data_IF_483023057692
#
_entry.id   IF_483023057692
#
_cell.length_a   1.000
_cell.length_b   1.000
_cell.length_c   1.000
_cell.angle_alpha   90.00
_cell.angle_beta   90.00
_cell.angle_gamma   90.00
#
_symmetry.space_group_name_H-M   'P 1'
#
loop_
_entity.id
_entity.type
_entity.pdbx_description
1 polymer ?
#
# COMPACT_ATOMS: atom_id res chain seq x y z
N UNK A 1 0.08 22.81 11.76
CA UNK A 1 0.58 20.94 11.24
C UNK A 1 0.23 19.94 11.82
N UNK A 2 -0.72 19.47 11.12
CA UNK A 2 -1.07 18.04 11.59
C UNK A 2 -0.84 17.07 12.33
N UNK A 3 0.57 16.59 12.19
CA UNK A 3 1.43 15.45 12.86
C UNK A 3 2.49 16.42 13.24
N UNK A 4 2.14 17.84 13.74
CA UNK A 4 3.42 18.73 14.15
C UNK A 4 5.01 18.63 13.84
N UNK A 5 5.04 18.24 12.61
CA UNK A 5 6.54 18.03 12.11
C UNK A 5 8.00 17.46 12.61
N UNK A 6 7.28 16.62 13.64
CA UNK A 6 8.24 15.34 14.43
C UNK A 6 7.99 14.06 13.89
N UNK A 7 7.69 13.70 12.88
CA UNK A 7 7.74 12.69 11.95
C UNK A 7 8.03 12.73 10.89
N UNK A 8 9.37 11.43 10.63
CA UNK A 8 9.43 10.94 9.33
C UNK A 8 8.72 10.50 8.24
N UNK A 9 9.35 9.83 6.70
CA UNK A 9 8.60 10.08 6.15
C UNK A 9 7.46 8.82 5.75
N UNK A 10 8.14 7.53 6.71
CA UNK A 10 7.67 6.53 7.22
C UNK A 10 6.12 6.25 7.42
N UNK A 11 6.15 7.22 8.67
CA UNK A 11 5.09 7.69 9.55
C UNK A 11 4.04 8.50 8.65
N UNK A 12 4.57 9.28 8.27
CA UNK A 12 3.91 10.05 7.54
C UNK A 12 2.92 9.16 6.55
N UNK A 13 3.54 8.24 5.38
CA UNK A 13 3.19 7.45 4.28
C UNK A 13 2.05 6.77 5.15
N UNK A 14 2.22 5.92 6.52
CA UNK A 14 1.41 5.30 7.65
C UNK A 14 -0.37 5.97 7.39
N UNK A 15 -0.20 7.05 8.31
CA UNK A 15 -1.23 8.28 8.34
C UNK A 15 -1.82 8.32 7.13
N UNK A 16 -1.41 8.84 5.88
CA UNK A 16 -1.76 8.79 4.50
C UNK A 16 -2.25 7.94 3.84
N UNK A 17 -1.93 6.06 4.36
CA UNK A 17 -2.46 5.30 3.76
C UNK A 17 -3.62 4.43 4.85
N UNK A 18 -4.09 5.60 6.01
CA UNK A 18 -5.06 5.11 6.91
C UNK A 18 -4.31 3.59 7.48
N UNK A 19 -3.32 3.30 7.95
CA UNK A 19 -2.00 2.42 8.68
C UNK A 19 -3.03 2.37 10.18
N UNK A 20 -3.06 1.09 10.62
CA UNK A 20 -3.28 0.71 12.27
C UNK A 20 -2.14 0.32 12.85
N UNK A 21 -0.83 0.83 12.14
CA UNK A 21 0.25 0.49 13.10
C UNK A 21 0.21 1.32 14.16
N UNK A 22 0.94 0.42 15.38
CA UNK A 22 0.60 0.67 16.75
C UNK A 22 1.30 1.97 16.87
N UNK A 23 2.11 3.23 16.26
CA UNK A 23 2.74 4.30 16.51
C UNK A 23 1.49 5.48 15.68
N UNK A 24 0.73 4.99 15.00
CA UNK A 24 -0.31 5.71 14.57
C UNK A 24 -1.18 6.01 15.61
N UNK A 25 -1.69 5.16 16.11
CA UNK A 25 -2.94 4.56 17.57
C UNK A 25 -2.38 5.70 18.59
N UNK A 26 -0.82 5.44 19.05
CA UNK A 26 -0.65 5.97 19.91
C UNK A 26 -0.49 7.49 20.23
N UNK A 27 -0.39 7.81 18.60
CA UNK A 27 -0.12 9.51 18.47
C UNK A 27 -1.47 9.97 18.44
N UNK A 28 -3.10 9.26 18.36
CA UNK A 28 -3.65 9.39 17.76
C UNK A 28 -4.44 9.83 16.25
N UNK A 29 -3.32 9.19 15.69
CA UNK A 29 -2.90 10.35 14.30
C UNK A 29 -4.29 9.61 13.25
N UNK A 30 -5.13 8.67 13.89
CA UNK A 30 -6.65 7.93 12.99
C UNK A 30 -7.63 8.82 12.95
N UNK A 31 -7.71 10.31 14.39
CA UNK A 31 -8.56 11.09 14.20
C UNK A 31 -7.79 12.15 13.64
N UNK A 32 -6.89 12.35 12.61
CA UNK A 32 -6.75 13.29 11.60
C UNK A 32 -7.42 12.98 10.16
N UNK A 33 -8.01 14.26 10.13
CA UNK A 33 -8.54 14.55 8.28
C UNK A 33 -7.27 14.15 7.48
N UNK A 34 -6.63 13.60 7.49
CA UNK A 34 -5.91 13.61 6.37
C UNK A 34 -5.13 11.56 6.80
N UNK A 35 -6.25 11.11 7.43
CA UNK A 35 -5.78 9.76 8.00
C UNK A 35 -6.75 8.89 6.90
N UNK A 36 -6.16 8.12 5.71
CA UNK A 36 -6.87 7.32 5.11
C UNK A 36 -6.90 7.88 3.65
N UNK A 37 -6.35 9.46 3.34
CA UNK A 37 -6.80 10.14 2.26
C UNK A 37 -5.85 9.87 1.16
N UNK A 38 -4.71 9.32 0.89
CA UNK A 38 -3.83 9.05 0.00
C UNK A 38 -3.34 7.66 -0.76
N UNK A 39 -4.96 6.56 -0.79
CA UNK A 39 -4.75 5.67 -0.87
C UNK A 39 -4.42 5.58 -2.44
N UNK A 40 -3.83 6.11 -3.48
CA UNK A 40 -3.61 6.36 -4.89
C UNK A 40 -2.46 6.00 -4.61
N UNK A 41 -1.24 6.28 -3.83
CA UNK A 41 -0.23 5.52 -3.36
C UNK A 41 0.26 4.84 -2.33
N UNK A 42 1.01 3.77 -3.05
CA UNK A 42 1.61 2.53 -2.11
C UNK A 42 2.76 3.42 -1.00
N UNK A 43 3.36 2.74 -0.27
CA UNK A 43 4.14 3.27 0.65
C UNK A 43 5.08 3.42 0.26
N UNK A 44 5.99 2.63 -0.88
CA UNK A 44 6.98 3.02 -1.19
C UNK A 44 7.15 4.17 -1.87
N UNK A 45 5.86 4.26 -2.79
CA UNK A 45 5.59 5.26 -4.11
C UNK A 45 5.63 6.42 -3.07
N UNK A 46 5.11 6.99 -1.68
CA UNK A 46 4.90 7.84 -0.68
C UNK A 46 6.27 7.82 -0.21
N UNK A 47 7.02 7.01 -0.16
CA UNK A 47 8.62 7.00 0.16
C UNK A 47 9.37 7.93 -1.15
N UNK A 48 9.07 7.03 -2.06
CA UNK A 48 9.80 7.83 -3.52
C UNK A 48 9.35 9.37 -3.53
N UNK A 49 8.13 9.78 -3.77
CA UNK A 49 7.29 11.61 -3.58
C UNK A 49 8.27 11.89 -2.10
N UNK A 50 8.46 11.64 -1.08
CA UNK A 50 8.96 12.12 -0.18
C UNK A 50 10.43 12.54 -0.08
N UNK A 51 11.22 11.79 -1.15
CA UNK A 51 12.62 11.59 -1.41
C UNK A 51 12.38 12.82 -2.59
N UNK A 52 11.68 12.84 -3.53
CA UNK A 52 11.36 13.81 -4.65
C UNK A 52 11.61 15.30 -3.70
N UNK A 53 9.98 14.94 -3.07
CA UNK A 53 9.94 16.91 -2.42
C UNK A 53 11.15 17.50 -1.77
N UNK A 54 12.23 16.12 -1.17
CA UNK A 54 13.16 16.61 -0.24
C UNK A 54 14.36 17.19 -1.38
N UNK A 55 14.25 16.85 -2.55
CA UNK A 55 15.17 17.11 -3.55
C UNK A 55 14.78 18.23 -4.33
N UNK A 56 13.46 19.06 -4.18
CA UNK A 56 13.12 19.95 -5.04
C UNK A 56 12.52 21.30 -3.66
N UNK A 57 13.00 21.43 -2.61
CA UNK A 57 13.26 22.12 -1.38
C UNK A 57 11.76 22.28 -0.87
N UNK A 58 10.82 21.58 -1.08
CA UNK A 58 9.35 21.79 -0.76
C UNK A 58 9.11 21.30 0.40
N UNK A 59 10.37 20.25 1.06
CA UNK A 59 10.11 19.87 2.36
C UNK A 59 11.71 19.79 2.89
N UNK A 60 12.08 19.31 4.28
CA UNK A 60 13.18 19.50 4.72
C UNK A 60 13.13 18.10 5.79
N UNK A 61 14.22 18.08 6.10
CA UNK A 61 14.55 17.06 7.75
C UNK A 61 14.67 18.32 8.81
N UNK A 62 13.86 17.95 10.16
CA UNK A 62 13.76 18.57 11.33
C UNK A 62 14.38 17.66 12.04
N UNK A 63 14.61 18.58 13.01
CA UNK A 63 14.73 17.50 14.49
C UNK A 63 14.66 15.93 14.66
N UNK A 64 15.54 15.27 14.84
CA UNK A 64 14.75 13.76 14.96
C UNK A 64 14.30 13.67 13.99
N UNK A 65 14.57 14.25 12.65
CA UNK A 65 14.13 12.75 11.47
C UNK A 65 13.18 13.22 10.96
N UNK A 66 12.25 14.35 11.64
CA UNK A 66 10.65 15.13 11.27
C UNK A 66 11.04 15.72 10.22
N UNK A 67 9.52 15.60 9.43
CA UNK A 67 9.69 16.20 7.70
C UNK A 67 8.67 17.57 8.04
N UNK A 68 9.68 18.79 7.74
CA UNK A 68 8.98 20.11 7.61
C UNK A 68 8.87 20.87 6.75
N UNK A 69 7.66 21.93 6.27
CA UNK A 69 7.31 22.12 5.31
C UNK A 69 8.02 23.39 5.07
N UNK A 70 8.87 23.97 3.75
CA UNK A 70 9.24 24.52 3.58
C UNK A 70 8.17 25.96 2.56
N UNK A 71 8.68 27.15 2.54
CA UNK A 71 8.27 28.33 1.76
C UNK A 71 7.20 27.62 0.87
N UNK A 72 8.13 27.13 0.01
CA UNK A 72 7.24 26.73 -1.42
C UNK A 72 6.32 25.80 -1.98
N UNK A 73 6.11 24.88 -0.26
CA UNK A 73 4.73 23.93 -0.01
C UNK A 73 3.67 24.00 0.16
N UNK A 74 3.27 25.96 0.88
CA UNK A 74 2.53 26.46 1.22
C UNK A 74 1.69 26.68 -0.17
N UNK A 75 2.42 27.23 -1.53
CA UNK A 75 1.73 27.45 -2.95
C UNK A 75 1.22 26.16 -3.14
N UNK A 76 1.40 24.94 -3.04
CA UNK A 76 1.13 23.62 -3.51
C UNK A 76 0.06 23.38 -2.38
N UNK A 77 0.28 23.66 -1.09
CA UNK A 77 -0.92 22.97 -0.57
C UNK A 77 -2.11 23.97 -0.85
N UNK A 78 -2.27 25.23 -1.03
CA UNK A 78 -3.23 25.88 -1.33
C UNK A 78 -3.88 25.85 -2.81
N UNK A 79 -3.28 24.43 -3.19
CA UNK A 79 -3.63 24.63 -5.01
C UNK A 79 -3.30 25.12 -5.62
N UNK A 80 -2.71 25.97 -5.53
CA UNK A 80 -2.37 27.35 -6.64
C UNK A 80 -1.17 26.36 -7.22
N UNK A 81 -0.11 25.93 -7.26
CA UNK A 81 0.79 25.32 -7.64
C UNK A 81 1.19 23.73 -7.79
N UNK A 82 1.74 23.52 -9.11
CA UNK A 82 1.53 21.85 -9.04
C UNK A 82 3.31 21.38 -9.13
N UNK A 83 3.30 20.07 -8.65
CA UNK A 83 4.27 19.90 -8.50
C UNK A 83 4.21 18.48 -8.79
N UNK A 84 5.34 18.88 -10.19
CA UNK A 84 5.65 17.50 -11.05
C UNK A 84 7.02 16.81 -11.13
N UNK A 85 6.83 15.11 -10.98
CA UNK A 85 8.30 14.36 -11.23
C UNK A 85 7.58 13.01 -11.54
N UNK A 86 9.44 12.39 -11.59
CA UNK A 86 9.30 10.38 -12.10
C UNK A 86 9.20 9.82 -11.11
N UNK A 87 8.00 9.35 -10.78
CA UNK A 87 8.62 7.57 -10.53
C UNK A 87 9.17 6.60 -10.66
N UNK A 88 9.84 6.01 -10.35
CA UNK A 88 10.48 5.41 -10.80
C UNK A 88 9.92 3.56 -10.47
N UNK A 89 9.15 3.41 -11.54
CA UNK A 89 8.63 2.29 -12.14
C UNK A 89 9.33 0.62 -11.71
N UNK A 90 10.12 0.69 -12.04
CA UNK A 90 11.22 -0.31 -12.30
C UNK A 90 11.76 -1.04 -10.51
N UNK A 91 10.89 -0.33 -9.43
CA UNK A 91 11.42 -0.51 -8.05
C UNK A 91 9.97 -0.85 -7.03
N UNK A 92 8.57 -0.86 -8.08
CA UNK A 92 7.03 -0.68 -7.44
C UNK A 92 7.28 -2.15 -7.79
N UNK A 93 7.66 -2.83 -6.87
CA UNK A 93 6.42 -4.09 -6.77
C UNK A 93 5.21 -4.01 -6.55
N UNK A 94 4.55 -4.72 -7.14
CA UNK A 94 3.15 -4.26 -7.63
C UNK A 94 2.58 -4.35 -6.17
N UNK A 95 2.43 -3.19 -5.58
CA UNK A 95 1.96 -2.73 -4.12
C UNK A 95 0.33 -1.97 -4.02
N UNK A 96 -0.16 -3.23 -5.45
CA UNK A 96 -2.16 -2.36 -5.43
C UNK A 96 -2.57 -2.72 -4.90
N UNK A 97 -2.11 -4.13 -3.40
CA UNK A 97 -2.92 -4.79 -3.05
C UNK A 97 -2.49 -4.69 -1.42
N UNK A 98 -2.72 -4.93 -0.51
CA UNK A 98 -2.44 -5.15 1.19
C UNK A 98 -2.14 -6.54 0.43
N UNK A 99 -0.43 -6.52 0.68
CA UNK A 99 0.25 -7.85 0.83
C UNK A 99 0.06 -7.82 2.46
N UNK A 100 -0.85 -8.60 2.73
CA UNK A 100 -0.98 -9.28 4.10
C UNK A 100 0.52 -10.07 4.41
N UNK A 101 1.40 -9.35 5.03
CA UNK A 101 2.48 -9.20 5.52
C UNK A 101 2.32 -10.41 6.14
N UNK A 102 2.99 -11.53 6.07
CA UNK A 102 2.28 -12.93 7.02
C UNK A 102 0.44 -12.79 7.30
N UNK A 103 -0.26 -14.07 7.11
CA UNK A 103 -1.21 -14.32 7.67
C UNK A 103 -0.89 -13.72 9.85
N UNK A 104 -1.76 -13.29 10.33
CA UNK A 104 -1.87 -13.30 11.60
C UNK A 104 -1.84 -14.31 12.27
N UNK A 105 -1.75 -15.59 11.75
CA UNK A 105 -2.00 -17.10 12.01
C UNK A 105 -0.58 -16.97 12.13
N UNK A 106 0.43 -16.90 10.86
CA UNK A 106 2.09 -17.38 10.82
C UNK A 106 3.19 -16.34 11.82
N UNK A 107 2.40 -15.30 12.25
CA UNK A 107 2.70 -14.36 13.10
C UNK A 107 2.80 -14.54 14.75
N UNK A 108 1.70 -15.35 15.36
CA UNK A 108 1.75 -16.02 16.08
C UNK A 108 1.92 -17.49 16.01
N UNK A 109 1.77 -18.60 15.44
CA UNK A 109 2.02 -19.69 15.17
C UNK A 109 3.17 -20.31 14.77
N UNK A 110 4.28 -19.16 14.34
CA UNK A 110 5.69 -19.59 13.83
C UNK A 110 6.93 -20.38 15.11
N UNK A 111 7.68 -21.47 14.86
CA UNK A 111 8.11 -21.84 15.81
C UNK A 111 9.69 -20.90 15.77
N UNK A 112 9.39 -20.01 17.45
CA UNK A 112 10.43 -19.06 18.10
C UNK A 112 11.83 -19.62 17.87
N UNK A 113 12.23 -21.03 18.40
CA UNK A 113 13.54 -21.57 18.77
C UNK A 113 14.27 -22.14 17.42
N UNK A 114 13.15 -22.72 16.42
CA UNK A 114 13.88 -22.53 14.58
C UNK A 114 14.22 -21.29 14.16
N UNK A 115 13.40 -20.16 14.41
CA UNK A 115 13.50 -18.61 13.81
C UNK A 115 14.87 -18.21 14.54
N UNK A 116 14.93 -18.12 15.82
CA UNK A 116 16.79 -17.86 16.64
C UNK A 116 17.36 -18.77 15.81
N UNK A 117 17.82 -20.20 15.64
CA UNK A 117 18.53 -20.70 14.92
C UNK A 117 18.59 -20.13 13.53
N UNK A 118 17.41 -20.05 13.00
CA UNK A 118 17.76 -19.56 11.22
C UNK A 118 18.13 -17.62 11.36
N UNK A 119 18.12 -17.24 12.63
CA UNK A 119 18.21 -15.87 12.74
C UNK A 119 19.67 -15.76 12.81
N UNK A 120 20.66 -17.02 13.78
CA UNK A 120 22.38 -17.21 14.03
C UNK A 120 22.36 -17.46 12.58
N UNK A 121 21.90 -18.71 11.87
CA UNK A 121 22.65 -18.85 11.21
C UNK A 121 22.75 -17.62 9.56
N UNK A 122 21.75 -16.63 9.84
CA UNK A 122 21.98 -15.86 8.74
C UNK A 122 22.84 -14.63 8.93
N UNK A 123 22.83 -14.37 10.07
CA UNK A 123 24.34 -13.47 10.54
C UNK A 123 25.53 -14.10 10.43
N UNK A 124 25.97 -15.45 10.57
CA UNK A 124 27.14 -16.15 10.04
C UNK A 124 27.41 -15.91 8.18
N UNK A 125 26.54 -16.53 7.58
CA UNK A 125 26.68 -15.78 6.14
C UNK A 125 26.76 -14.48 5.76
N UNK A 126 25.97 -13.52 6.68
CA UNK A 126 26.33 -12.16 6.74
C UNK A 126 27.42 -11.22 6.88
N UNK A 127 27.90 -11.76 7.97
CA UNK A 127 29.21 -11.43 8.26
C UNK A 127 30.17 -11.87 7.52
N UNK A 128 30.47 -13.55 7.27
CA UNK A 128 31.12 -13.84 6.53
C UNK A 128 31.59 -13.02 4.77
N UNK A 129 30.04 -12.58 4.28
CA UNK A 129 30.14 -12.19 3.14
C UNK A 129 29.99 -10.30 3.54
N UNK A 130 30.05 -9.53 4.58
CA UNK A 130 30.79 -8.55 4.86
C UNK A 130 29.39 -7.82 4.25
N UNK A 131 28.03 -8.14 4.54
CA UNK A 131 26.78 -7.66 3.96
C UNK A 131 25.81 -7.34 5.16
N UNK A 132 25.47 -6.58 5.46
CA UNK A 132 23.70 -7.02 6.24
C UNK A 132 22.83 -8.08 6.51
N UNK A 133 22.45 -8.34 7.45
CA UNK A 133 21.82 -10.02 7.99
C UNK A 133 20.46 -9.77 7.31
N UNK A 134 19.78 -8.45 7.32
CA UNK A 134 18.92 -8.77 6.14
C UNK A 134 18.82 -8.91 4.69
N UNK A 135 19.98 -8.73 3.82
CA UNK A 135 20.32 -8.66 2.70
C UNK A 135 20.01 -10.43 2.19
N UNK A 136 20.41 -10.93 3.44
CA UNK A 136 20.80 -12.68 3.05
C UNK A 136 18.87 -13.32 3.39
N UNK A 137 18.16 -12.82 4.17
CA UNK A 137 16.90 -13.32 4.10
C UNK A 137 16.09 -12.34 5.03
N UNK A 138 14.75 -11.29 4.80
CA UNK A 138 14.48 -10.22 5.48
C UNK A 138 13.80 -11.32 6.70
N UNK A 139 13.35 -10.33 7.62
CA UNK A 139 12.93 -11.56 9.02
C UNK A 139 11.56 -12.12 8.63
N UNK A 140 10.79 -11.45 7.44
CA UNK A 140 9.64 -12.57 7.12
C UNK A 140 9.87 -13.96 6.63
N UNK A 141 10.63 -13.37 6.05
CA UNK A 141 11.24 -14.86 5.84
C UNK A 141 11.62 -15.85 6.24
N UNK A 142 12.49 -15.53 7.15
CA UNK A 142 12.67 -16.70 8.57
C UNK A 142 11.39 -17.20 9.58
N UNK A 143 10.82 -16.10 9.58
CA UNK A 143 9.03 -16.58 10.38
C UNK A 143 8.46 -17.36 9.38
N UNK A 144 8.35 -17.12 7.70
CA UNK A 144 7.53 -18.26 7.06
C UNK A 144 8.36 -19.58 6.93
N UNK A 145 9.77 -19.47 7.28
CA UNK A 145 10.06 -20.74 7.04
C UNK A 145 10.39 -21.23 8.28
N UNK A 146 10.29 -20.77 9.60
CA UNK A 146 9.86 -21.53 10.94
C UNK A 146 8.38 -22.01 11.02
N UNK A 147 7.39 -21.23 10.19
CA UNK A 147 6.16 -21.76 10.40
C UNK A 147 5.88 -23.02 9.55
N UNK A 148 6.63 -23.13 7.97
CA UNK A 148 6.22 -23.87 7.22
C UNK A 148 7.08 -24.86 6.99
N UNK A 149 8.15 -24.74 7.92
CA UNK A 149 8.97 -25.87 7.54
C UNK A 149 9.60 -26.75 6.28
N UNK A 150 10.43 -25.50 5.25
CA UNK A 150 10.28 -26.14 3.93
C UNK A 150 11.82 -26.72 4.09
N UNK A 151 11.48 -28.46 3.43
CA UNK A 151 12.42 -29.13 3.17
C UNK A 151 12.89 -28.97 1.85
N UNK A 152 12.82 -28.47 0.76
CA UNK A 152 13.34 -28.51 -0.66
C UNK A 152 13.46 -26.99 -1.02
N UNK A 153 14.57 -27.02 -1.82
CA UNK A 153 14.27 -25.60 -2.28
C UNK A 153 13.68 -25.34 -3.11
N UNK A 154 12.27 -25.82 -3.81
CA UNK A 154 10.86 -26.15 -4.40
C UNK A 154 9.93 -25.26 -3.29
N UNK A 155 9.90 -25.62 -2.15
CA UNK A 155 9.39 -25.48 -1.07
C UNK A 155 9.89 -24.36 0.04
N UNK A 156 10.96 -23.46 -0.77
CA UNK A 156 11.44 -22.43 -0.17
C UNK A 156 10.62 -20.92 -1.50
N UNK A 157 10.64 -21.70 -2.49
CA UNK A 157 10.19 -20.73 -3.84
C UNK A 157 8.67 -20.17 -3.69
N UNK A 158 7.75 -20.27 -2.98
CA UNK A 158 6.51 -19.79 -2.45
C UNK A 158 6.65 -19.00 -1.33
N UNK A 159 7.83 -18.98 -0.21
CA UNK A 159 8.12 -18.03 0.62
C UNK A 159 8.54 -16.01 0.08
N UNK A 160 8.17 -15.35 0.88
CA UNK A 160 7.92 -14.19 0.87
C UNK A 160 9.52 -13.91 0.56
N UNK A 161 10.21 -13.06 -0.55
CA UNK A 161 11.41 -12.39 -0.36
C UNK A 161 12.05 -13.55 -0.58
N UNK A 162 11.93 -14.66 -0.98
CA UNK A 162 12.74 -15.63 -1.69
C UNK A 162 12.76 -15.53 -3.28
N UNK A 163 13.75 -14.80 -3.86
CA UNK A 163 13.83 -14.59 -5.53
C UNK A 163 15.44 -15.80 -5.73
N UNK A 164 15.05 -15.98 -6.95
CA UNK A 164 15.94 -16.90 -7.77
C UNK A 164 17.16 -16.78 -7.29
N UNK A 165 17.79 -15.27 -6.94
CA UNK A 165 19.43 -15.64 -6.77
C UNK A 165 19.63 -16.23 -5.39
N UNK A 166 18.42 -16.12 -4.27
CA UNK A 166 18.78 -15.80 -3.06
C UNK A 166 18.85 -17.00 -2.67
N UNK A 167 17.58 -17.73 -3.52
CA UNK A 167 17.09 -19.86 -3.58
C UNK A 167 18.07 -20.10 -3.99
N UNK A 168 19.32 -19.64 -5.03
CA UNK A 168 20.51 -20.48 -5.28
C UNK A 168 21.63 -20.57 -4.73
N UNK A 169 21.81 -19.22 -4.04
CA UNK A 169 22.88 -18.70 -3.19
C UNK A 169 23.03 -19.48 -1.54
N UNK A 170 22.10 -19.67 -1.39
CA UNK A 170 21.44 -19.49 0.49
C UNK A 170 20.60 -20.87 0.73
N UNK A 171 19.63 -21.18 -0.14
CA UNK A 171 18.55 -22.16 -0.26
C UNK A 171 18.93 -22.98 0.40
N UNK A 172 20.57 -24.28 -0.22
CA UNK A 172 20.69 -25.29 0.31
C UNK A 172 20.76 -25.15 1.54
N UNK A 173 22.07 -24.29 2.26
CA UNK A 173 22.20 -24.06 3.85
C UNK A 173 21.23 -23.43 4.39
N UNK A 174 20.09 -23.27 4.16
CA UNK A 174 18.51 -23.22 4.88
C UNK A 174 18.12 -23.85 5.44
N UNK A 175 17.69 -25.02 3.59
CA UNK A 175 17.06 -26.06 4.26
C UNK A 175 17.85 -26.87 4.92
N UNK A 176 18.87 -27.20 4.66
CA UNK A 176 19.82 -28.02 5.56
C UNK A 176 19.39 -27.67 7.06
N UNK A 177 19.58 -26.85 7.46
CA UNK A 177 19.29 -26.10 8.66
C UNK A 177 17.76 -26.55 9.75
N UNK A 178 16.96 -26.25 8.59
CA UNK A 178 15.54 -26.50 8.66
C UNK A 178 15.04 -28.01 8.39
N UNK A 179 15.77 -28.72 7.97
CA UNK A 179 15.80 -30.23 8.22
C UNK A 179 16.34 -31.34 9.05
N UNK A 180 17.30 -30.56 10.00
CA UNK A 180 17.60 -31.19 10.80
C UNK A 180 17.30 -30.49 11.98
N UNK A 181 16.33 -29.88 12.12
CA UNK A 181 15.42 -29.10 13.31
C UNK A 181 14.12 -29.72 13.07
N UNK A 182 13.89 -30.33 12.06
CA UNK A 182 12.38 -30.52 11.28
C UNK A 182 12.61 -32.24 12.23
N UNK A 183 13.64 -33.05 11.91
CA UNK A 183 13.96 -34.54 12.23
C UNK A 183 14.01 -34.35 13.82
N UNK A 184 14.68 -33.51 14.37
CA UNK A 184 14.99 -33.66 15.69
C UNK A 184 13.56 -33.48 16.49
N UNK A 185 12.87 -32.58 16.07
CA UNK A 185 11.46 -31.94 16.56
C UNK A 185 10.31 -32.72 16.12
N UNK A 186 10.43 -33.79 14.94
CA UNK A 186 9.33 -34.46 14.93
C UNK A 186 8.32 -33.23 14.22
N UNK A 187 8.81 -32.52 13.36
CA UNK A 187 8.19 -31.17 12.36
C UNK A 187 8.25 -31.86 11.06
N UNK A 188 7.03 -31.92 10.59
CA UNK A 188 6.14 -31.79 9.51
C UNK A 188 6.12 -30.60 8.21
N UNK A 189 6.54 -30.31 7.18
CA UNK A 189 6.31 -29.85 6.30
C UNK A 189 5.00 -29.44 5.75
N UNK A 190 5.02 -28.13 6.37
CA UNK A 190 3.26 -27.66 6.08
C UNK A 190 3.65 -26.95 4.51
N UNK A 191 2.84 -27.26 3.42
CA UNK A 191 3.00 -26.70 1.65
C UNK A 191 2.13 -25.50 2.33
N UNK A 192 2.95 -24.15 1.83
CA UNK A 192 2.27 -23.25 0.71
C UNK A 192 1.70 -23.45 0.22
N UNK A 193 0.41 -23.25 -0.30
CA UNK A 193 -0.50 -23.61 -1.49
C UNK A 193 -0.26 -22.56 -2.69
N UNK A 194 0.59 -23.13 -3.91
CA UNK A 194 0.80 -22.16 -4.96
C UNK A 194 -0.22 -21.75 -5.72
N UNK A 195 -1.35 -22.27 -5.79
CA UNK A 195 -3.01 -21.60 -5.80
C UNK A 195 -3.42 -20.65 -5.59
N UNK A 196 -2.94 -20.22 -4.32
CA UNK A 196 -3.03 -18.88 -3.86
C UNK A 196 -2.03 -17.58 -4.59
N UNK A 197 -1.22 -17.94 -4.99
CA UNK A 197 -0.40 -17.44 -5.75
C UNK A 197 -0.61 -16.88 -7.15
N UNK A 198 -1.11 -18.03 -7.92
CA UNK A 198 -2.08 -18.15 -9.58
C UNK A 198 -2.99 -17.07 -9.56
N UNK A 199 -3.47 -17.01 -8.75
CA UNK A 199 -4.79 -15.75 -8.30
C UNK A 199 -4.31 -14.41 -7.87
N UNK A 200 -2.72 -14.53 -7.77
CA UNK A 200 -2.12 -12.75 -7.18
C UNK A 200 -1.46 -12.13 -8.42
N UNK A 201 -1.42 -13.31 -9.26
CA UNK A 201 -0.86 -12.77 -10.65
C UNK A 201 -2.01 -12.15 -12.16
N UNK A 202 -3.02 -12.19 -11.83
CA UNK A 202 -3.81 -11.62 -12.09
C UNK A 202 -4.23 -9.90 -12.00
N UNK A 203 -3.51 -9.48 -10.82
CA UNK A 203 -3.45 -8.18 -10.33
C UNK A 203 -3.38 -7.22 -11.79
N UNK A 204 -2.89 -7.75 -13.03
CA UNK A 204 -3.13 -6.89 -14.15
C UNK A 204 -5.06 -6.95 -14.51
N UNK A 205 -6.00 -7.84 -14.21
CA UNK A 205 -7.20 -8.15 -14.68
C UNK A 205 -8.29 -7.84 -13.81
N UNK A 206 -7.68 -7.24 -12.51
CA UNK A 206 -8.79 -7.43 -11.75
C UNK A 206 -9.55 -5.51 -11.76
N UNK A 207 -8.60 -4.67 -12.17
CA UNK A 207 -9.29 -3.20 -12.09
C UNK A 207 -10.04 -3.38 -13.79
N UNK A 208 -9.26 -4.11 -14.53
CA UNK A 208 -10.38 -4.33 -15.88
C UNK A 208 -11.83 -4.92 -16.05
N UNK A 209 -11.63 -6.26 -14.93
CA UNK A 209 -13.30 -6.88 -14.81
C UNK A 209 -13.71 -5.99 -14.04
N UNK A 210 -13.85 -4.97 -12.62
CA UNK A 210 -14.48 -4.34 -12.15
C UNK A 210 -14.99 -3.23 -12.79
N UNK A 211 -14.13 -2.71 -13.76
CA UNK A 211 -14.58 -1.16 -14.48
C UNK A 211 -15.53 -2.09 -15.48
N UNK A 212 -15.49 -3.20 -16.41
CA UNK A 212 -16.18 -4.11 -17.10
C UNK A 212 -17.55 -3.99 -16.34
N UNK A 213 -17.56 -4.41 -15.24
CA UNK A 213 -19.12 -4.92 -14.35
C UNK A 213 -19.49 -3.83 -13.72
N UNK A 214 -18.77 -3.22 -13.66
CA UNK A 214 -19.27 -1.36 -13.31
C UNK A 214 -20.02 -0.64 -14.36
N UNK A 215 -19.16 -1.18 -15.15
CA UNK A 215 -20.08 -0.14 -16.88
C UNK A 215 -21.42 -1.39 -17.06
N UNK A 216 -21.60 -2.78 -16.42
CA UNK A 216 -22.56 -3.60 -17.50
C UNK A 216 -23.67 -3.08 -15.87
N UNK A 217 -23.37 -2.60 -14.80
CA UNK A 217 -24.54 -1.97 -14.37
C UNK A 217 -24.38 -2.15 -12.88
N UNK A 218 -23.31 -2.97 -12.52
CA UNK A 218 -23.16 -3.48 -10.90
C UNK A 218 -23.07 -2.05 -10.38
N UNK A 219 -23.31 -2.30 -8.99
CA UNK A 219 -22.84 -1.26 -8.27
C UNK A 219 -21.60 -0.98 -7.17
N UNK A 220 -20.96 -0.33 -6.79
CA UNK A 220 -19.49 -0.35 -5.81
C UNK A 220 -20.04 -1.30 -4.83
N UNK A 221 -20.96 -1.55 -4.10
CA UNK A 221 -21.43 -2.06 -3.15
C UNK A 221 -21.24 -3.20 -3.56
N UNK A 222 -21.84 -3.89 -4.14
CA UNK A 222 -22.17 -5.37 -4.98
C UNK A 222 -20.37 -5.79 -5.47
N UNK A 223 -19.71 -4.86 -5.96
CA UNK A 223 -18.92 -5.11 -6.50
C UNK A 223 -17.45 -5.20 -5.30
N UNK A 224 -17.84 -4.81 -3.92
CA UNK A 224 -17.33 -4.14 -2.72
C UNK A 224 -17.71 -6.11 -2.34
N UNK A 225 -18.80 -6.13 -1.86
CA UNK A 225 -19.15 -7.96 -1.80
C UNK A 225 -17.83 -8.89 -2.61
N UNK A 226 -18.30 -9.12 -3.69
CA UNK A 226 -18.18 -9.88 -4.73
C UNK A 226 -16.73 -9.99 -4.58
N UNK A 227 -15.36 -9.25 -4.25
CA UNK A 227 -14.54 -9.62 -4.36
C UNK A 227 -13.83 -8.72 -2.75
N UNK A 228 -15.05 -9.34 -1.72
CA UNK A 228 -14.65 -9.11 -0.47
C UNK A 228 -13.36 -7.97 -0.27
N UNK A 229 -13.39 -7.11 -0.38
CA UNK A 229 -13.24 -5.68 -0.64
C UNK A 229 -13.78 -4.63 0.15
N UNK A 230 -13.73 -3.51 0.40
CA UNK A 230 -13.38 -2.48 0.83
C UNK A 230 -14.48 -1.05 -0.13
N UNK A 231 -15.31 0.11 0.03
CA UNK A 231 -15.59 0.30 -1.32
C UNK A 231 -14.95 1.33 -1.74
N UNK A 232 -13.92 1.69 -1.13
CA UNK A 232 -12.75 2.12 -1.29
C UNK A 232 -11.42 1.77 -2.29
N UNK A 233 -11.19 0.76 -2.28
CA UNK A 233 -10.44 -0.28 -2.87
C UNK A 233 -11.46 -0.67 -4.41
N UNK A 234 -12.63 -0.28 -4.40
CA UNK A 234 -13.57 -0.49 -5.45
C UNK A 234 -13.07 0.58 -6.34
N UNK A 235 -13.17 1.53 -5.70
CA UNK A 235 -13.48 3.16 -6.18
C UNK A 235 -11.65 3.73 -7.00
N UNK A 236 -10.89 2.34 -6.15
CA UNK A 236 -9.65 2.73 -6.33
C UNK A 236 -9.15 2.00 -7.73
N UNK A 237 -10.23 0.84 -7.98
CA UNK A 237 -9.80 0.16 -9.13
C UNK A 237 -10.68 0.45 -10.77
N UNK A 238 -11.34 1.41 -10.19
CA UNK A 238 -12.21 2.15 -11.09
C UNK A 238 -11.12 3.45 -11.55
N UNK A 239 -10.50 4.39 -10.76
CA UNK A 239 -9.92 5.23 -11.27
C UNK A 239 -9.03 4.50 -12.01
N UNK A 240 -7.92 3.50 -11.29
CA UNK A 240 -7.10 2.42 -12.13
C UNK A 240 -7.66 2.16 -13.80
N UNK A 241 -8.99 1.63 -14.23
CA UNK A 241 -9.43 1.46 -15.03
C UNK A 241 -9.77 2.69 -15.80
N UNK A 242 -10.11 4.06 -15.18
CA UNK A 242 -9.99 5.51 -16.27
C UNK A 242 -8.68 6.10 -16.26
N UNK A 243 -7.47 5.83 -15.45
CA UNK A 243 -6.47 6.17 -16.10
C UNK A 243 -5.88 5.13 -16.52
N UNK A 244 -6.52 4.09 -16.85
CA UNK A 244 -5.87 3.11 -17.97
C UNK A 244 -6.60 3.70 -19.86
N UNK A 245 -6.79 4.82 -19.65
CA UNK A 245 -7.79 4.98 -20.97
C UNK A 245 -9.24 4.65 -21.41
N UNK A 246 -9.97 3.92 -20.18
CA UNK A 246 -11.43 3.63 -20.12
C UNK A 246 -12.77 4.21 -19.86
N UNK A 247 -13.51 3.99 -20.27
CA UNK A 247 -14.76 5.06 -19.49
C UNK A 247 -15.40 4.55 -18.56
N UNK A 248 -15.74 4.95 -17.82
CA UNK A 248 -16.99 4.73 -16.79
C UNK A 248 -18.26 5.47 -17.02
N UNK A 249 -19.30 4.24 -16.01
CA UNK A 249 -20.79 5.11 -16.58
C UNK A 249 -20.89 5.74 -15.43
N UNK A 250 -21.08 7.43 -15.46
CA UNK A 250 -21.42 8.32 -15.13
C UNK A 250 -22.47 8.12 -14.01
N UNK A 251 -23.55 7.36 -14.63
CA UNK A 251 -24.87 7.33 -13.98
C UNK A 251 -24.31 6.41 -12.25
N UNK A 252 -23.83 5.18 -12.40
CA UNK A 252 -23.53 4.22 -11.35
C UNK A 252 -22.53 5.15 -10.70
N UNK A 253 -21.68 5.91 -10.82
CA UNK A 253 -20.82 7.16 -9.92
C UNK A 253 -21.51 7.97 -8.90
N UNK A 254 -22.88 8.57 -10.01
CA UNK A 254 -23.66 9.35 -9.02
C UNK A 254 -24.37 8.81 -8.32
N UNK A 255 -24.74 7.39 -8.55
CA UNK A 255 -25.96 6.34 -7.80
C UNK A 255 -24.99 6.36 -5.93
N UNK A 256 -23.48 5.58 -6.17
CA UNK A 256 -22.87 5.64 -5.10
C UNK A 256 -22.67 6.88 -4.22
N UNK A 257 -23.28 7.94 -4.62
CA UNK A 257 -23.15 9.23 -3.60
C UNK A 257 -24.27 9.10 -3.18
N UNK A 258 -23.88 9.75 -1.91
CA UNK A 258 -25.29 10.06 -0.95
C UNK A 258 -25.60 11.93 -0.81
N UNK A 259 -24.79 12.00 -1.35
CA UNK A 259 -25.04 13.48 -1.64
C UNK A 259 -25.95 14.48 -2.39
N UNK A 260 -26.62 15.33 -1.81
CA UNK A 260 -28.05 15.88 -2.69
C UNK A 260 -27.44 16.41 -3.65
N UNK A 261 -28.44 16.82 -4.64
CA UNK A 261 -27.45 18.09 -6.43
C UNK A 261 -27.11 19.03 -5.36
N UNK A 262 -27.22 19.70 -4.53
CA UNK A 262 -26.85 21.22 -4.51
C UNK A 262 -25.28 20.86 -3.86
N UNK A 263 -25.32 19.70 -3.07
CA UNK A 263 -24.19 19.60 -2.38
C UNK A 263 -22.70 19.00 -3.27
N UNK A 264 -23.95 18.10 -5.17
CA UNK A 264 -23.24 17.77 -5.59
C UNK A 264 -22.31 19.17 -6.56
N UNK A 265 -23.20 19.93 -6.97
CA UNK A 265 -22.89 21.35 -7.31
C UNK A 265 -22.10 21.65 -6.99
N UNK A 266 -22.10 22.11 -5.28
CA UNK A 266 -21.03 23.12 -5.02
C UNK A 266 -19.64 21.87 -4.68
N UNK A 267 -19.66 20.72 -4.86
CA UNK A 267 -18.59 19.92 -5.02
C UNK A 267 -17.70 20.30 -6.65
N UNK A 268 -18.82 20.06 -7.15
CA UNK A 268 -18.25 20.14 -8.35
C UNK A 268 -17.21 21.50 -8.98
N UNK A 269 -18.28 22.60 -8.46
CA UNK A 269 -17.72 24.34 -8.82
C UNK A 269 -16.21 23.97 -7.57
N UNK A 270 -16.48 23.47 -6.50
CA UNK A 270 -14.79 23.82 -5.83
C UNK A 270 -13.90 22.57 -6.56
N UNK A 271 -13.76 21.67 -7.05
CA UNK A 271 -13.40 20.99 -8.17
C UNK A 271 -12.69 22.11 -9.43
N UNK A 272 -13.72 23.08 -10.06
CA UNK A 272 -12.93 23.72 -10.76
C UNK A 272 -12.71 24.72 -10.39
N UNK A 273 -12.34 25.33 -9.39
CA UNK A 273 -11.69 26.43 -8.59
C UNK A 273 -10.05 25.79 -8.06
N UNK A 274 -10.06 24.53 -7.55
CA UNK A 274 -8.78 23.92 -6.99
C UNK A 274 -8.92 22.62 -8.05
N UNK A 275 -7.18 22.11 -7.34
CA UNK A 275 -6.58 20.92 -8.07
C UNK A 275 -8.10 19.98 -7.73
N UNK A 276 -8.62 18.80 -8.59
CA UNK A 276 -9.58 18.22 -8.34
C UNK A 276 -8.45 16.54 -7.94
N UNK A 277 -7.71 16.57 -8.25
CA UNK A 277 -6.16 15.46 -8.08
C UNK A 277 -6.21 15.84 -6.00
N UNK A 278 -6.55 17.15 -5.35
CA UNK A 278 -6.03 17.10 -4.85
C UNK A 278 -7.85 17.56 -3.55
N UNK A 279 -8.17 16.14 -2.95
CA UNK A 279 -9.28 16.24 -2.37
C UNK A 279 -9.58 17.29 -0.94
N UNK A 280 -8.10 17.61 -0.35
CA UNK A 280 -7.94 18.42 0.83
C UNK A 280 -8.69 19.83 0.63
N UNK A 281 -8.01 21.16 -0.63
CA UNK A 281 -8.16 22.23 -0.76
C UNK A 281 -9.80 22.23 -0.81
N UNK A 282 -10.38 21.29 -1.51
CA UNK A 282 -11.62 20.96 -1.73
C UNK A 282 -12.67 21.04 -0.77
N UNK A 283 -12.17 19.80 0.53
CA UNK A 283 -12.90 19.36 1.64
C UNK A 283 -12.67 20.75 2.18
N UNK A 284 -11.44 21.82 2.27
CA UNK A 284 -10.94 23.28 3.22
C UNK A 284 -12.61 24.30 2.38
N UNK A 285 -12.19 24.44 1.18
CA UNK A 285 -13.16 25.15 0.49
C UNK A 285 -15.12 24.59 1.00
N UNK A 286 -15.44 23.67 0.84
CA UNK A 286 -16.77 23.14 1.58
C UNK A 286 -16.76 23.06 2.41
N UNK A 287 -16.04 23.67 3.37
CA UNK A 287 -16.43 24.41 5.00
C UNK A 287 -16.14 22.47 5.81
N UNK A 288 -15.47 22.23 4.80
CA UNK A 288 -15.34 20.14 6.01
C UNK A 288 -16.63 19.94 6.10
N UNK A 289 -17.43 19.86 5.16
CA UNK A 289 -18.62 19.39 5.42
C UNK A 289 -19.21 18.41 4.97
N UNK A 290 -18.82 17.88 3.61
CA UNK A 290 -18.44 16.97 3.00
C UNK A 290 -16.97 16.09 3.63
N UNK A 291 -17.91 14.39 3.66
CA UNK A 291 -16.42 13.71 4.05
C UNK A 291 -15.70 13.32 2.37
N UNK A 292 -14.21 12.76 2.94
CA UNK A 292 -13.57 12.36 1.73
C UNK A 292 -14.23 11.34 1.36
N UNK A 293 -14.69 10.12 1.82
CA UNK A 293 -15.54 9.13 0.84
C UNK A 293 -16.37 9.59 -0.15
N UNK A 294 -17.20 10.80 0.22
CA UNK A 294 -17.86 11.29 -0.60
C UNK A 294 -16.90 12.14 -1.34
N UNK A 295 -16.39 12.84 -1.39
CA UNK A 295 -15.27 13.34 -1.86
C UNK A 295 -14.28 12.74 -3.30
N UNK A 296 -14.50 11.70 -3.10
CA UNK A 296 -13.75 10.55 -3.71
C UNK A 296 -14.48 10.16 -5.02
N UNK A 297 -15.70 9.30 -4.22
CA UNK A 297 -17.02 9.17 -5.42
C UNK A 297 -17.16 9.99 -6.39
N UNK A 298 -17.20 11.85 -5.57
CA UNK A 298 -17.49 12.91 -7.05
C UNK A 298 -15.92 13.03 -7.00
N UNK A 299 -14.73 13.16 -7.29
CA UNK A 299 -13.71 12.98 -8.13
C UNK A 299 -13.46 12.06 -8.84
N UNK A 300 -13.96 10.60 -8.80
CA UNK A 300 -13.82 10.14 -9.42
C UNK A 300 -14.95 10.54 -10.91
N UNK A 301 -16.40 11.10 -10.41
CA UNK A 301 -17.39 11.24 -11.56
C UNK A 301 -16.88 12.66 -12.23
N UNK A 302 -16.15 13.52 -11.80
CA UNK A 302 -15.75 14.79 -12.05
C UNK A 302 -14.40 14.14 -13.47
N UNK A 303 -13.36 13.38 -13.17
CA UNK A 303 -12.41 12.64 -13.54
C UNK A 303 -12.87 12.22 -15.06
N UNK A 304 -14.43 11.32 -14.50
CA UNK A 304 -14.56 10.68 -15.89
C UNK A 304 -15.54 11.46 -16.88
N UNK A 305 -16.38 12.16 -16.12
CA UNK A 305 -16.77 13.30 -17.41
C UNK A 305 -15.92 14.35 -17.94
N UNK A 306 -14.73 14.43 -17.59
CA UNK A 306 -13.75 15.14 -18.66
C UNK A 306 -12.95 14.44 -19.69
N UNK A 307 -13.00 13.36 -19.27
CA UNK A 307 -12.48 12.18 -20.22
C UNK A 307 -13.41 11.32 -21.22
N UNK A 308 -15.00 11.88 -21.44
CA UNK A 308 -16.01 11.68 -22.21
C UNK A 308 -15.85 11.82 -23.55
#
# INVERSE_FOLDING_TARGET
MRSGEKFGATHIADILRGSKAKKVLENEHEKLSTYGIGLEFSKDQWMQISKMLLRQDYISKGEFGGLKLEKPALAVLDGTENVFGTMDRSKTSLEGEAVVRTSSEIENEYDEALFDILRLKRKELADEQDIPPYAVFPDTTLVEMAYFYPQSKESLEPLYGVGSVKKEKYGDTFVGVIKNYAAEHGKEEKKKSIAKQIKRKTGGQKFEIIGEAFNAGQSIELLAEEHGVKDMTILKHLKDFLDDGNKLRLEGLLEASELSLRQRDQVMKSFDKKNPLMLRPVYDDLDKKIGYDELRVMQLYYLAKEKQ
#
